data_IF_219205496723
#
_entry.id   IF_219205496723
#
_cell.length_a   1.000
_cell.length_b   1.000
_cell.length_c   1.000
_cell.angle_alpha   90.00
_cell.angle_beta   90.00
_cell.angle_gamma   90.00
#
_symmetry.space_group_name_H-M   'P 1'
#
loop_
_entity.id
_entity.type
_entity.pdbx_description
1 polymer ?
#
# COMPACT_ATOMS: atom_id res chain seq x y z
N UNK A 1 -11.85 -1.97 -18.27
CA UNK A 1 -12.89 -2.22 -19.33
C UNK A 1 -12.49 -0.90 -20.44
N UNK A 2 -12.54 -2.07 -21.73
CA UNK A 2 -12.01 -0.80 -23.06
C UNK A 2 -12.87 0.33 -23.00
N UNK A 3 -13.44 0.87 -22.57
CA UNK A 3 -14.41 2.18 -22.35
C UNK A 3 -14.08 2.88 -21.61
N UNK A 4 -13.26 2.94 -20.62
CA UNK A 4 -12.00 4.05 -19.58
C UNK A 4 -10.99 3.69 -20.34
N UNK A 5 -10.30 3.01 -20.89
CA UNK A 5 -9.25 3.06 -21.53
C UNK A 5 -9.37 3.86 -23.13
N UNK A 6 -10.49 3.55 -23.32
CA UNK A 6 -10.86 4.66 -25.08
C UNK A 6 -10.88 5.96 -24.43
N UNK A 7 -11.48 6.06 -23.25
CA UNK A 7 -11.99 7.67 -22.61
C UNK A 7 -10.36 8.25 -22.30
N UNK A 8 -9.44 7.72 -21.89
CA UNK A 8 -8.26 7.34 -21.44
C UNK A 8 -8.02 8.13 -22.92
N UNK A 9 -7.31 7.61 -23.63
CA UNK A 9 -7.03 7.19 -24.61
C UNK A 9 -7.22 9.10 -25.40
N UNK A 10 -9.05 9.28 -26.15
CA UNK A 10 -9.40 10.44 -26.16
C UNK A 10 -9.23 11.36 -25.31
N UNK A 11 -8.92 11.43 -24.27
CA UNK A 11 -8.64 12.68 -23.39
C UNK A 11 -6.90 13.43 -23.41
N UNK A 12 -6.13 11.84 -23.55
CA UNK A 12 -4.86 12.47 -23.18
C UNK A 12 -4.37 12.68 -21.61
N UNK A 13 -3.09 12.12 -21.53
CA UNK A 13 -2.81 12.36 -19.65
C UNK A 13 -2.79 13.30 -19.37
N UNK A 14 -2.26 14.68 -20.03
CA UNK A 14 -2.41 16.25 -19.88
C UNK A 14 -3.94 16.36 -19.14
N UNK A 15 -4.46 15.97 -20.04
CA UNK A 15 -6.03 16.17 -19.53
C UNK A 15 -6.82 15.04 -18.39
N UNK A 16 -6.45 13.91 -18.33
CA UNK A 16 -6.83 12.89 -17.39
C UNK A 16 -6.23 13.80 -15.95
N UNK A 17 -4.85 14.21 -16.10
CA UNK A 17 -4.17 14.75 -14.65
C UNK A 17 -4.99 15.72 -14.06
N UNK A 18 -5.42 16.29 -14.89
CA UNK A 18 -6.49 17.64 -14.42
C UNK A 18 -7.69 17.23 -13.66
N UNK A 19 -8.46 16.16 -13.90
CA UNK A 19 -9.27 15.27 -13.25
C UNK A 19 -9.12 15.47 -11.73
N UNK A 20 -10.11 15.52 -10.91
CA UNK A 20 -10.15 15.35 -9.69
C UNK A 20 -9.67 14.24 -8.91
N UNK A 21 -9.33 13.67 -8.12
CA UNK A 21 -8.65 12.06 -7.33
C UNK A 21 -9.49 11.32 -7.48
N UNK A 22 -10.28 11.65 -6.61
CA UNK A 22 -11.86 10.45 -7.16
C UNK A 22 -12.16 10.00 -8.55
N UNK A 23 -12.04 11.27 -9.72
CA UNK A 23 -12.49 10.67 -10.74
C UNK A 23 -11.61 9.47 -11.68
N UNK A 24 -10.24 10.70 -11.23
CA UNK A 24 -9.12 9.35 -11.71
C UNK A 24 -8.99 7.85 -11.24
N UNK A 25 -8.95 7.95 -9.52
CA UNK A 25 -9.10 6.42 -9.23
C UNK A 25 -10.28 5.31 -9.74
N UNK A 26 -11.88 6.22 -9.73
CA UNK A 26 -12.79 5.78 -10.42
C UNK A 26 -12.15 5.21 -12.06
N UNK A 27 -11.70 6.27 -12.85
CA UNK A 27 -11.13 6.03 -14.29
C UNK A 27 -10.13 4.54 -14.32
N UNK A 28 -8.99 4.96 -13.47
CA UNK A 28 -7.98 4.35 -13.68
C UNK A 28 -8.44 2.15 -12.86
N UNK A 29 -9.53 2.62 -11.94
CA UNK A 29 -10.06 1.39 -11.18
C UNK A 29 -11.17 0.32 -12.70
N UNK A 30 -11.75 1.35 -13.60
CA UNK A 30 -12.10 0.52 -14.62
C UNK A 30 -11.30 0.23 -15.75
N UNK A 31 -9.79 0.81 -15.53
CA UNK A 31 -8.81 -0.35 -16.65
C UNK A 31 -8.63 -1.37 -16.29
N UNK A 32 -8.32 -2.16 -17.21
CA UNK A 32 -7.80 -3.61 -17.05
C UNK A 32 -6.28 -3.81 -17.06
N UNK A 33 -5.53 -4.59 -16.52
CA UNK A 33 -4.29 -4.94 -16.04
C UNK A 33 -3.33 -4.22 -17.34
N UNK A 34 -3.97 -4.79 -18.14
CA UNK A 34 -2.92 -5.26 -19.98
C UNK A 34 -2.99 -3.02 -20.21
N UNK A 35 -4.26 -2.33 -20.10
CA UNK A 35 -3.85 -1.19 -20.30
C UNK A 35 -3.33 -0.18 -19.64
N UNK A 36 -2.45 -0.56 -18.35
CA UNK A 36 -1.68 0.61 -18.00
C UNK A 36 -0.71 0.29 -18.81
N UNK A 37 0.25 -0.60 -19.44
CA UNK A 37 1.26 -0.75 -20.28
C UNK A 37 1.06 0.30 -21.27
N UNK A 38 -0.24 0.45 -22.10
CA UNK A 38 -0.05 1.39 -22.87
C UNK A 38 0.06 3.02 -22.24
N UNK A 39 -0.10 3.36 -21.49
CA UNK A 39 -0.17 4.77 -21.07
C UNK A 39 1.50 4.92 -20.36
N UNK A 40 2.13 3.87 -20.22
CA UNK A 40 3.36 4.33 -19.65
C UNK A 40 3.81 4.87 -18.19
N UNK A 41 4.56 4.78 -18.02
CA UNK A 41 4.97 4.98 -15.95
C UNK A 41 5.13 6.22 -15.63
N UNK A 42 5.90 7.02 -16.28
CA UNK A 42 5.87 8.71 -16.46
C UNK A 42 4.49 8.88 -15.96
N UNK A 43 3.50 8.60 -16.92
CA UNK A 43 1.75 9.16 -16.91
C UNK A 43 1.34 9.19 -16.09
N UNK A 44 1.64 7.57 -15.61
CA UNK A 44 0.90 7.17 -13.82
C UNK A 44 1.69 7.77 -13.22
N UNK A 45 2.87 7.93 -12.66
CA UNK A 45 3.00 8.88 -11.79
C UNK A 45 2.87 10.10 -11.68
N UNK A 46 2.84 10.79 -12.87
CA UNK A 46 2.11 11.70 -13.09
C UNK A 46 0.66 11.94 -12.31
N UNK A 47 -0.27 11.05 -12.72
CA UNK A 47 -1.77 11.16 -12.43
C UNK A 47 -1.51 10.89 -10.89
N UNK A 48 -1.17 9.60 -10.39
CA UNK A 48 -0.99 9.28 -9.17
C UNK A 48 -0.65 10.33 -7.82
N UNK A 49 0.17 11.08 -8.41
CA UNK A 49 0.87 12.80 -8.05
C UNK A 49 -0.70 13.67 -7.34
N UNK A 50 -1.82 13.18 -8.07
CA UNK A 50 -2.68 14.06 -8.22
C UNK A 50 -3.78 13.21 -7.17
N UNK A 51 -3.82 11.76 -6.79
CA UNK A 51 -4.58 11.24 -5.62
C UNK A 51 -4.05 11.19 -4.53
N UNK A 52 -5.02 11.24 -3.50
CA UNK A 52 -4.53 10.92 -2.48
C UNK A 52 -4.82 9.12 -1.90
N UNK A 53 -4.59 8.53 -0.54
CA UNK A 53 -4.70 7.11 -0.20
C UNK A 53 -5.84 6.78 -0.41
N UNK A 54 -6.75 7.69 -0.47
CA UNK A 54 -8.49 6.95 -0.63
C UNK A 54 -8.89 6.57 -1.64
N UNK A 55 -8.21 7.69 -3.03
CA UNK A 55 -8.86 7.68 -4.10
C UNK A 55 -8.38 6.44 -4.88
N UNK A 56 -6.89 5.66 -4.29
CA UNK A 56 -7.04 4.28 -4.24
C UNK A 56 -7.55 2.97 -4.17
N UNK A 57 -7.97 3.41 -3.36
CA UNK A 57 -9.08 2.54 -2.54
C UNK A 57 -10.35 2.04 -3.46
N UNK A 58 -10.83 2.92 -3.81
CA UNK A 58 -11.78 3.04 -5.67
C UNK A 58 -10.92 1.80 -6.81
N UNK A 59 -9.64 1.96 -6.70
CA UNK A 59 -9.13 0.79 -7.49
C UNK A 59 -9.27 -0.87 -7.24
N UNK A 60 -9.57 -1.55 -7.82
CA UNK A 60 -9.72 -3.24 -7.56
C UNK A 60 -8.33 -3.51 -7.86
N UNK A 61 -8.07 -4.41 -7.19
CA UNK A 61 -6.40 -4.92 -6.73
C UNK A 61 -5.58 -5.22 -8.31
N UNK A 62 -6.46 -5.99 -9.24
CA UNK A 62 -5.41 -5.83 -10.30
C UNK A 62 -5.27 -5.07 -11.10
N UNK A 63 -6.36 -3.33 -11.03
CA UNK A 63 -5.42 -2.62 -11.44
C UNK A 63 -4.62 -1.55 -10.81
N UNK A 64 -4.63 -1.59 -9.58
CA UNK A 64 -3.62 -1.32 -8.68
C UNK A 64 -2.38 -1.93 -8.91
N UNK A 65 -1.97 -3.29 -9.14
CA UNK A 65 -0.76 -4.10 -9.69
C UNK A 65 -0.35 -3.65 -11.01
N UNK A 66 -1.21 -3.09 -11.89
CA UNK A 66 -1.02 -2.65 -13.28
C UNK A 66 -0.09 -1.48 -13.18
N UNK A 67 -1.00 -0.52 -12.11
CA UNK A 67 0.13 0.80 -12.25
C UNK A 67 0.86 0.37 -11.54
N UNK A 68 0.90 0.02 -10.35
CA UNK A 68 2.15 -0.30 -9.56
C UNK A 68 3.40 -0.99 -10.91
N UNK A 69 3.51 -2.08 -11.53
CA UNK A 69 4.22 -2.80 -12.28
C UNK A 69 4.28 -1.85 -13.42
N UNK A 70 3.32 -0.69 -13.88
CA UNK A 70 3.93 -0.27 -14.90
C UNK A 70 4.64 1.08 -14.52
N UNK A 71 4.48 1.45 -13.23
CA UNK A 71 5.26 2.70 -12.81
C UNK A 71 6.68 2.25 -12.96
N UNK A 72 6.54 0.91 -12.59
CA UNK A 72 8.64 0.64 -11.60
C UNK A 72 8.40 0.91 -10.06
N UNK A 73 8.91 -0.04 -9.45
CA UNK A 73 9.60 0.24 -7.31
C UNK A 73 10.02 1.69 -7.88
N UNK A 74 11.08 1.63 -8.33
CA UNK A 74 11.89 3.41 -8.30
C UNK A 74 10.92 4.62 -8.27
N UNK A 75 9.20 4.25 -9.16
CA UNK A 75 9.27 5.94 -9.29
C UNK A 75 7.57 5.16 -8.39
N UNK A 76 7.51 4.24 -7.81
CA UNK A 76 6.30 4.06 -6.74
C UNK A 76 6.88 4.55 -5.23
N UNK A 77 7.84 4.25 -5.22
CA UNK A 77 8.53 4.71 -3.80
C UNK A 77 8.99 5.83 -3.45
N UNK A 78 8.53 6.56 -5.09
CA UNK A 78 8.76 8.36 -5.68
C UNK A 78 7.31 9.02 -4.69
N UNK A 79 5.83 8.34 -4.38
CA UNK A 79 4.84 8.53 -3.82
C UNK A 79 5.38 8.75 -2.27
N UNK A 80 4.23 9.78 -1.79
CA UNK A 80 4.48 10.19 -0.36
C UNK A 80 3.31 8.90 0.69
N UNK A 81 3.79 8.60 1.55
CA UNK A 81 3.36 7.49 2.37
C UNK A 81 1.79 7.11 2.65
N UNK A 82 0.55 8.20 2.25
CA UNK A 82 -0.18 8.06 1.93
C UNK A 82 -0.81 6.96 0.97
N UNK A 83 -0.36 7.80 -0.01
CA UNK A 83 -0.35 7.35 -1.47
C UNK A 83 0.35 5.67 -1.52
N UNK A 84 1.17 5.60 -1.07
CA UNK A 84 1.82 3.82 -0.79
C UNK A 84 0.50 3.49 -0.07
N UNK A 85 0.48 3.59 0.96
CA UNK A 85 -0.62 2.83 2.07
C UNK A 85 -1.74 3.34 1.06
N UNK A 86 -2.81 3.61 0.11
CA UNK A 86 -3.61 3.23 -0.69
C UNK A 86 -3.28 2.54 -1.77
N UNK A 87 -2.43 2.37 -2.66
CA UNK A 87 -1.90 2.34 -3.38
C UNK A 87 -1.68 0.38 -3.21
N UNK A 88 -1.01 0.02 -1.86
CA UNK A 88 -0.76 -1.44 -1.56
C UNK A 88 -2.23 -1.90 -0.68
N UNK A 89 -2.66 -0.93 -0.55
CA UNK A 89 -4.13 -1.54 0.34
C UNK A 89 -5.38 -1.84 -0.97
N UNK A 90 -5.12 -1.37 -2.03
CA UNK A 90 -5.89 -1.62 -3.22
C UNK A 90 -5.56 -2.93 -3.54
N UNK A 91 -4.18 -2.83 -3.79
CA UNK A 91 -3.48 -4.32 -4.59
C UNK A 91 -3.59 -5.63 -3.38
N UNK A 92 -4.00 -5.15 -2.30
CA UNK A 92 -4.07 -6.77 -1.09
C UNK A 92 -3.19 -7.45 -1.14
N UNK A 93 -3.43 -8.52 0.12
CA UNK A 93 -2.08 -9.16 0.34
C UNK A 93 -1.58 -10.19 -0.76
N UNK A 94 -2.77 -10.37 -1.45
CA UNK A 94 -1.91 -11.54 -2.48
C UNK A 94 -1.03 -10.70 -3.30
N UNK A 95 -0.94 -9.81 -3.61
CA UNK A 95 -0.32 -9.11 -4.71
C UNK A 95 1.45 -8.43 -3.96
N UNK A 96 1.25 -8.35 -2.60
CA UNK A 96 2.45 -7.96 -1.64
C UNK A 96 3.74 -8.77 -2.18
N UNK A 97 3.74 -10.28 -1.99
CA UNK A 97 4.84 -10.86 -2.38
C UNK A 97 5.72 -10.40 -3.76
N UNK A 98 5.08 -9.97 -5.12
CA UNK A 98 5.17 -9.45 -6.34
C UNK A 98 6.15 -8.03 -6.19
N UNK A 99 6.13 -7.34 -5.18
CA UNK A 99 6.27 -6.21 -5.39
C UNK A 99 8.00 -6.10 -4.56
N UNK A 100 7.96 -7.03 -4.41
CA UNK A 100 9.75 -7.20 -3.61
C UNK A 100 10.00 -6.29 -2.09
N UNK A 101 10.55 -7.32 -1.60
CA UNK A 101 11.38 -6.98 0.01
C UNK A 101 11.51 -5.26 0.21
N UNK A 102 12.52 -5.36 -0.78
CA UNK A 102 13.84 -4.09 -0.94
C UNK A 102 12.78 -2.95 -1.08
N UNK A 103 11.17 -3.04 -2.13
CA UNK A 103 11.12 -1.98 -2.46
C UNK A 103 9.70 -1.98 -1.10
N UNK A 104 9.07 -2.72 -0.41
CA UNK A 104 8.06 -2.56 0.43
C UNK A 104 8.92 -2.21 2.35
N UNK A 105 10.09 -2.39 2.00
CA UNK A 105 11.11 -1.80 3.09
C UNK A 105 11.12 -0.16 3.04
N UNK A 106 11.78 0.32 2.00
CA UNK A 106 11.23 1.09 1.70
C UNK A 106 9.87 2.51 1.56
N UNK A 107 9.13 1.73 1.18
CA UNK A 107 7.84 2.07 1.09
C UNK A 107 7.49 2.24 3.01
N UNK A 108 7.31 1.56 3.60
CA UNK A 108 6.95 0.95 5.14
C UNK A 108 8.15 1.99 5.85
N UNK A 109 9.07 2.55 5.08
CA UNK A 109 10.09 4.13 5.89
C UNK A 109 9.60 4.83 5.74
N UNK A 110 8.34 5.73 4.18
CA UNK A 110 7.49 6.49 4.55
C UNK A 110 6.44 6.52 4.95
N UNK A 111 5.86 5.37 5.43
CA UNK A 111 4.88 5.65 6.01
C UNK A 111 4.56 5.91 7.36
N UNK A 112 3.77 6.54 7.94
CA UNK A 112 3.61 6.85 9.10
C UNK A 112 2.38 5.89 10.10
N UNK A 113 2.22 5.99 11.24
CA UNK A 113 1.14 5.44 12.16
C UNK A 113 -0.11 5.12 11.38
N UNK A 114 -0.81 6.17 10.91
CA UNK A 114 -1.81 6.32 10.01
C UNK A 114 -2.05 5.71 8.79
N UNK A 115 -0.87 5.66 8.13
CA UNK A 115 -0.50 5.36 6.94
C UNK A 115 -1.07 3.79 6.76
N UNK A 116 -0.43 2.84 7.63
CA UNK A 116 -0.50 1.60 8.31
C UNK A 116 -1.98 1.18 8.22
N UNK A 117 -2.82 1.72 9.15
CA UNK A 117 -4.21 1.93 9.23
C UNK A 117 -5.22 2.07 8.02
N UNK A 118 -4.66 3.00 6.87
CA UNK A 118 -5.55 3.51 5.90
C UNK A 118 -5.12 2.25 5.07
N UNK A 119 -3.95 1.42 4.75
CA UNK A 119 -3.93 0.27 3.82
C UNK A 119 -4.89 -1.24 4.49
N UNK A 120 -5.13 -1.17 5.48
CA UNK A 120 -6.21 -2.39 6.30
C UNK A 120 -4.65 -3.45 6.45
N UNK A 121 -5.82 -4.15 7.39
CA UNK A 121 -4.81 -5.51 8.24
C UNK A 121 -4.47 -6.45 7.35
N UNK A 122 -5.41 -6.88 5.94
CA UNK A 122 -5.14 -7.84 4.99
C UNK A 122 -3.30 -7.53 4.56
N UNK A 123 -3.32 -6.24 3.60
CA UNK A 123 -2.39 -5.62 3.33
C UNK A 123 -0.92 -5.28 4.02
N UNK A 124 -1.35 -4.83 5.42
CA UNK A 124 -0.29 -5.11 6.20
C UNK A 124 0.50 -5.61 6.67
N UNK A 125 -0.23 -6.97 6.92
CA UNK A 125 0.14 -8.57 7.14
C UNK A 125 1.02 -9.17 5.86
N UNK A 126 0.18 -8.92 4.40
CA UNK A 126 1.06 -9.33 3.29
C UNK A 126 2.63 -8.44 3.24
N UNK A 127 2.69 -7.04 3.58
CA UNK A 127 3.61 -5.81 3.23
C UNK A 127 4.66 -6.46 4.42
N UNK A 128 4.14 -7.26 5.70
CA UNK A 128 5.09 -8.00 6.73
C UNK A 128 5.64 -9.02 5.85
N UNK A 129 4.87 -10.05 5.29
CA UNK A 129 5.23 -11.00 4.85
C UNK A 129 5.85 -11.00 4.16
N UNK A 130 5.99 -10.17 3.10
CA UNK A 130 6.89 -10.19 1.89
C UNK A 130 8.25 -8.95 2.18
N UNK A 131 8.16 -8.35 3.04
CA UNK A 131 9.34 -7.78 4.09
C UNK A 131 10.87 -8.45 4.38
N UNK A 132 9.61 -9.68 5.43
CA UNK A 132 10.66 -10.72 5.75
C UNK A 132 10.18 -9.89 7.57
N UNK A 133 10.45 -11.31 8.69
CA UNK A 133 10.61 -10.54 10.18
C UNK A 133 11.95 -9.86 10.97
N UNK A 134 13.36 -9.88 9.55
CA UNK A 134 14.20 -9.06 9.88
C UNK A 134 13.65 -7.83 10.08
N UNK A 135 13.77 -7.21 8.90
CA UNK A 135 13.20 -6.02 8.13
C UNK A 135 12.09 -5.23 9.17
N UNK A 136 10.91 -6.08 9.30
CA UNK A 136 10.09 -5.40 10.18
C UNK A 136 10.57 -5.08 11.49
N UNK A 137 11.78 -6.09 12.44
CA UNK A 137 12.49 -5.53 13.58
C UNK A 137 13.18 -4.15 13.59
N UNK A 138 13.65 -3.85 12.24
CA UNK A 138 14.67 -3.05 12.12
C UNK A 138 13.73 -1.51 11.65
N UNK A 139 12.48 -1.46 11.32
CA UNK A 139 11.87 -0.38 11.44
C UNK A 139 11.58 0.52 12.85
N UNK A 140 11.44 1.08 12.76
CA UNK A 140 10.96 2.51 14.03
C UNK A 140 9.76 1.48 14.55
N UNK A 141 9.70 1.71 15.60
CA UNK A 141 8.79 1.75 16.74
C UNK A 141 7.45 1.89 16.57
N UNK A 142 7.27 3.20 16.10
CA UNK A 142 6.17 3.76 15.40
C UNK A 142 5.38 2.98 14.22
N UNK A 143 6.48 2.48 13.39
CA UNK A 143 5.87 2.35 11.88
C UNK A 143 5.51 0.58 12.15
N UNK A 144 6.01 0.34 13.27
CA UNK A 144 5.64 -1.24 13.71
C UNK A 144 4.36 -0.96 14.45
N UNK A 145 4.14 -0.14 15.26
CA UNK A 145 3.04 -0.23 15.88
C UNK A 145 1.94 0.43 15.13
N UNK A 146 2.13 1.11 13.87
CA UNK A 146 1.01 1.42 13.15
C UNK A 146 0.51 0.07 12.28
N UNK A 147 1.74 -0.43 11.95
CA UNK A 147 1.51 -1.79 11.09
C UNK A 147 0.66 -2.92 11.85
N UNK A 148 1.02 -3.68 13.32
CA UNK A 148 0.35 -3.78 14.17
C UNK A 148 -0.90 -3.99 14.40
N UNK A 149 -1.23 -2.33 14.41
CA UNK A 149 -2.55 -1.78 15.17
C UNK A 149 -3.17 -2.15 13.65
N UNK A 150 -2.70 -1.87 12.42
CA UNK A 150 -3.56 -2.29 11.42
C UNK A 150 -4.60 -3.59 10.76
N UNK A 151 -3.37 -4.68 12.00
CA UNK A 151 -3.81 -6.51 11.91
C UNK A 151 -4.83 -6.79 12.77
N UNK A 152 -6.09 -7.92 12.39
CA UNK A 152 -6.59 -7.93 13.18
C UNK A 152 -5.57 -9.33 14.22
N UNK A 153 -6.60 -10.05 14.82
CA UNK A 153 -6.17 -11.02 15.86
C UNK A 153 -5.90 -12.40 15.02
N UNK A 154 -6.42 -12.55 13.77
CA UNK A 154 -6.36 -13.65 12.90
C UNK A 154 -4.50 -13.64 12.32
N UNK A 155 -4.23 -12.18 11.72
CA UNK A 155 -3.33 -11.74 11.50
C UNK A 155 -2.01 -12.15 12.27
N UNK A 156 -2.28 -11.82 13.81
CA UNK A 156 -1.45 -11.89 15.17
C UNK A 156 -1.02 -13.47 15.60
N UNK A 157 -2.21 -14.33 15.12
CA UNK A 157 -2.00 -15.56 15.32
C UNK A 157 -1.29 -16.63 14.04
N UNK A 158 -1.45 -15.63 13.09
CA UNK A 158 -0.20 -16.59 11.81
C UNK A 158 0.84 -16.39 12.03
N UNK A 159 0.85 -15.12 12.17
CA UNK A 159 2.52 -14.47 13.00
C UNK A 159 3.27 -15.54 13.51
N UNK A 160 2.63 -16.06 14.30
CA UNK A 160 2.75 -16.99 15.32
C UNK A 160 3.52 -15.92 16.89
N UNK A 161 3.35 -16.91 18.33
CA UNK A 161 3.87 -16.18 19.68
C UNK A 161 5.10 -15.57 19.57
N UNK A 162 6.10 -16.32 18.99
CA UNK A 162 7.67 -15.94 19.35
C UNK A 162 7.73 -14.78 18.50
N UNK A 163 7.86 -14.76 17.02
CA UNK A 163 7.66 -13.73 16.50
C UNK A 163 6.83 -12.29 17.01
N UNK A 164 5.65 -12.40 17.23
CA UNK A 164 4.99 -11.72 18.30
C UNK A 164 5.59 -10.68 19.06
N UNK A 165 6.14 -11.85 19.83
CA UNK A 165 6.93 -11.18 21.43
C UNK A 165 8.01 -10.46 20.66
N UNK A 166 8.66 -10.75 20.10
CA UNK A 166 9.74 -10.52 19.52
C UNK A 166 9.72 -9.00 18.79
N UNK A 167 9.03 -8.71 18.33
CA UNK A 167 8.34 -7.54 17.74
C UNK A 167 7.65 -6.34 18.67
N UNK A 168 7.09 -7.10 19.46
CA UNK A 168 6.53 -6.38 20.67
C UNK A 168 7.88 -5.77 21.69
N UNK A 169 8.55 -6.52 21.54
CA UNK A 169 10.18 -6.26 22.55
C UNK A 169 10.71 -4.91 21.58
N UNK A 170 10.81 -5.38 20.30
CA UNK A 170 11.82 -4.18 19.32
C UNK A 170 10.98 -2.59 19.34
N UNK A 171 9.75 -2.81 19.25
CA UNK A 171 8.72 -1.75 19.37
C UNK A 171 9.30 -0.78 20.49
N UNK A 172 9.00 -1.54 21.55
CA UNK A 172 9.50 -0.57 22.68
C UNK A 172 8.00 -0.12 23.22
N UNK A 173 8.26 -0.07 24.92
CA UNK A 173 6.84 0.09 26.08
C UNK A 173 6.02 1.83 24.99
N UNK A 174 6.82 2.56 24.47
CA UNK A 174 5.99 3.62 24.18
C UNK A 174 5.29 3.73 22.66
N UNK A 175 5.90 3.36 21.89
CA UNK A 175 4.63 2.96 20.38
C UNK A 175 3.65 2.01 20.93
N UNK A 176 4.50 0.84 21.75
CA UNK A 176 3.45 -0.51 21.87
C UNK A 176 2.09 0.09 22.67
N UNK A 177 1.70 1.55 23.51
CA UNK A 177 1.17 1.69 23.92
C UNK A 177 0.11 3.12 23.18
N UNK A 178 0.75 3.13 22.32
CA UNK A 178 -0.13 3.80 21.00
C UNK A 178 -0.99 2.64 20.11
N UNK A 179 -0.33 1.36 20.64
CA UNK A 179 -1.24 0.16 19.85
C UNK A 179 -2.68 0.03 20.57
N UNK A 180 -4.08 0.45 20.23
CA UNK A 180 -5.40 -0.04 20.78
C UNK A 180 -5.02 -1.53 21.52
N UNK A 181 -6.07 -1.06 22.15
CA UNK A 181 -6.45 -2.72 23.18
C UNK A 181 -7.16 -3.92 22.55
N UNK A 182 -7.86 -3.78 21.34
CA UNK A 182 -8.14 -4.91 20.65
C UNK A 182 -6.57 -5.84 20.20
N UNK A 183 -5.72 -4.94 19.49
CA UNK A 183 -4.62 -5.16 19.13
C UNK A 183 -3.53 -5.71 20.12
N UNK A 184 -3.57 -5.07 21.47
CA UNK A 184 -2.87 -6.29 22.53
C UNK A 184 -3.55 -7.08 22.71
N UNK A 185 -4.67 -7.04 23.24
CA UNK A 185 -5.77 -8.55 23.47
C UNK A 185 -5.36 -9.59 22.81
N UNK A 186 -4.85 -9.77 21.28
CA UNK A 186 -4.79 -10.31 20.40
C UNK A 186 -2.45 -11.26 20.61
N UNK A 187 -2.24 -9.97 20.74
CA UNK A 187 -0.63 -10.74 21.45
C UNK A 187 -0.64 -11.91 22.74
#
# INVERSE_FOLDING_TARGET
>A
SDSAFGMFETMGADMAGALGGDQLGGMLGAMEFSHFGDIGGTEIFEMAGSMSGENFAHMGSESALGMFETMGSDMAIGMDGDQLAGLFGAMGHEHMASVGSDTMVAAAEKMEFQDFQTMGGDSAFGMMEAMGMDNVMSMGGDQMAGMFSAMDGHHIQDMGAERTFEAFQSMGAESAAAMGGESLSAM
#
